data_IF_713851163631
#
_entry.id   IF_713851163631
#
_cell.length_a   1.000
_cell.length_b   1.000
_cell.length_c   1.000
_cell.angle_alpha   90.00
_cell.angle_beta   90.00
_cell.angle_gamma   90.00
#
_symmetry.space_group_name_H-M   'P 1'
#
loop_
_entity.id
_entity.type
_entity.pdbx_description
1 polymer ?
#
# COMPACT_ATOMS: atom_id res chain seq x y z
N UNK A 1 17.72 1.73 14.80
CA UNK A 1 16.48 2.58 14.86
C UNK A 1 16.48 2.38 13.03
N UNK A 2 15.62 1.83 12.76
CA UNK A 2 15.10 1.68 11.53
C UNK A 2 14.12 3.15 10.77
N UNK A 3 14.85 3.65 9.91
CA UNK A 3 14.34 4.94 9.89
C UNK A 3 12.71 4.56 9.01
N UNK A 4 11.45 5.54 9.45
CA UNK A 4 10.37 4.95 9.29
C UNK A 4 10.53 5.17 7.47
N UNK A 5 10.05 4.05 7.06
CA UNK A 5 10.24 4.40 5.16
C UNK A 5 8.58 5.31 4.89
N UNK A 6 8.48 6.30 4.17
CA UNK A 6 7.84 7.00 3.65
C UNK A 6 6.66 6.46 3.01
N UNK A 7 5.59 6.20 2.82
CA UNK A 7 4.68 6.21 1.77
C UNK A 7 3.54 7.21 1.08
N UNK A 8 3.48 6.53 0.06
CA UNK A 8 2.18 7.38 -0.37
C UNK A 8 0.92 6.84 -1.23
N UNK A 9 0.04 7.68 -0.37
CA UNK A 9 -1.39 6.44 -0.69
C UNK A 9 -2.50 7.41 -1.59
N UNK A 10 -2.68 6.95 -3.14
CA UNK A 10 -3.66 7.58 -3.62
C UNK A 10 -5.35 6.55 -3.32
N UNK A 11 -6.38 7.47 -3.22
CA UNK A 11 -7.59 7.01 -3.17
C UNK A 11 -8.43 6.93 -4.33
N UNK A 12 -8.72 5.79 -5.06
CA UNK A 12 -9.55 5.53 -6.29
C UNK A 12 -11.03 6.26 -6.06
N UNK A 13 -11.50 6.71 -5.65
CA UNK A 13 -12.80 6.29 -5.48
C UNK A 13 -13.62 7.47 -7.21
N UNK A 14 -14.68 6.51 -7.47
CA UNK A 14 -15.30 6.74 -8.51
C UNK A 14 -16.68 6.80 -7.71
N UNK A 15 -17.23 8.63 -8.57
CA UNK A 15 -18.80 9.09 -8.37
C UNK A 15 -19.63 8.53 -8.83
N UNK A 16 -20.74 7.94 -8.21
CA UNK A 16 -21.08 8.56 -7.03
C UNK A 16 -20.22 7.14 -5.84
N UNK A 17 -20.13 7.55 -4.79
CA UNK A 17 -19.32 7.07 -4.13
C UNK A 17 -19.46 7.50 -2.53
N UNK A 18 -20.52 6.22 -1.66
CA UNK A 18 -20.87 6.42 -0.41
C UNK A 18 -19.45 5.27 0.79
N UNK A 19 -18.95 6.49 1.77
CA UNK A 19 -18.43 5.83 2.82
C UNK A 19 -18.88 5.12 3.36
N UNK A 20 -20.02 5.01 3.79
CA UNK A 20 -20.70 3.51 4.63
C UNK A 20 -20.91 2.31 3.64
N UNK A 21 -21.11 2.78 2.74
CA UNK A 21 -21.23 1.46 2.00
C UNK A 21 -20.41 0.74 1.24
N UNK A 22 -19.33 1.41 0.79
CA UNK A 22 -18.69 1.18 -0.32
C UNK A 22 -16.79 0.90 0.23
N UNK A 23 -16.25 0.20 -0.79
CA UNK A 23 -15.15 0.42 0.11
C UNK A 23 -14.03 1.42 -0.92
N UNK A 24 -13.18 1.76 -0.18
CA UNK A 24 -12.63 3.17 -0.43
C UNK A 24 -11.36 2.11 -1.68
N UNK A 25 -10.97 2.18 -2.49
CA UNK A 25 -9.99 1.40 -3.31
C UNK A 25 -8.99 2.45 -3.05
N UNK A 26 -7.77 1.69 -2.83
CA UNK A 26 -6.19 2.35 -2.54
C UNK A 26 -5.33 1.96 -3.22
N UNK A 27 -4.56 2.65 -3.83
CA UNK A 27 -3.16 2.41 -4.04
C UNK A 27 -1.98 3.13 -3.73
N UNK A 28 -1.31 1.61 -2.85
CA UNK A 28 -0.04 2.15 -1.78
C UNK A 28 1.55 2.53 -2.48
N UNK A 29 2.08 3.24 -2.34
CA UNK A 29 3.20 3.47 -3.33
C UNK A 29 4.64 3.78 -2.17
N UNK A 30 5.58 2.84 -2.07
CA UNK A 30 6.69 3.39 -1.80
C UNK A 30 7.85 3.09 -2.77
N UNK A 31 9.13 3.67 -1.62
CA UNK A 31 10.30 3.72 -2.23
C UNK A 31 10.48 5.04 -3.74
N UNK A 32 9.26 6.05 -3.68
CA UNK A 32 8.77 6.48 -5.12
C UNK A 32 9.16 7.78 -4.91
N UNK A 33 10.58 8.18 -4.02
CA UNK A 33 11.16 9.26 -4.22
C UNK A 33 12.20 9.96 -4.50
N UNK A 34 13.21 10.79 -4.49
CA UNK A 34 13.96 11.10 -4.90
C UNK A 34 15.08 10.00 -4.70
N UNK A 35 15.92 9.64 -5.86
CA UNK A 35 16.97 8.37 -6.10
C UNK A 35 16.20 6.85 -6.19
N UNK A 36 15.09 7.02 -7.04
CA UNK A 36 13.90 6.04 -8.10
C UNK A 36 14.87 4.67 -8.01
N UNK A 37 14.93 3.55 -7.38
CA UNK A 37 15.47 2.65 -7.43
C UNK A 37 14.49 1.75 -8.08
N UNK A 38 14.31 1.20 -9.48
CA UNK A 38 13.39 0.30 -10.11
C UNK A 38 13.06 -1.17 -8.82
N UNK A 39 14.47 -1.72 -8.75
CA UNK A 39 14.24 -3.07 -8.02
C UNK A 39 13.47 -3.21 -6.37
N UNK A 40 13.89 -1.98 -6.57
CA UNK A 40 13.03 -1.51 -4.28
C UNK A 40 11.77 -0.96 -4.82
N UNK A 41 11.40 0.01 -5.76
CA UNK A 41 9.74 0.63 -6.35
C UNK A 41 9.39 -0.96 -6.11
N UNK A 42 8.00 -0.53 -5.04
CA UNK A 42 6.40 -0.83 -5.01
C UNK A 42 5.32 -0.14 -4.86
N UNK A 43 4.20 -1.37 -5.68
CA UNK A 43 2.72 -0.52 -5.99
C UNK A 43 2.23 -1.50 -5.24
N UNK A 44 1.11 -1.24 -4.47
CA UNK A 44 0.39 -2.33 -4.16
C UNK A 44 -1.49 -1.40 -4.20
N UNK A 45 -2.10 -2.53 -4.56
CA UNK A 45 -3.75 -2.23 -4.39
C UNK A 45 -4.48 -2.77 -2.95
N UNK A 46 -4.79 -1.77 -2.39
CA UNK A 46 -6.06 -2.62 -0.73
C UNK A 46 -7.12 -1.48 -0.58
N UNK A 47 -7.98 -2.46 -0.30
CA UNK A 47 -9.39 -1.64 0.27
C UNK A 47 -9.36 -1.33 1.46
N UNK A 48 -10.00 -0.47 1.46
CA UNK A 48 -10.61 0.03 3.40
C UNK A 48 -11.82 0.12 3.40
N UNK A 49 -12.38 -0.89 4.35
CA UNK A 49 -13.40 -0.75 4.95
C UNK A 49 -13.96 -0.08 5.79
N UNK A 50 -14.53 1.20 5.63
CA UNK A 50 -14.42 2.16 7.31
C UNK A 50 -15.67 1.84 7.65
N UNK A 51 -16.49 1.48 7.46
CA UNK A 51 -18.13 1.18 8.46
C UNK A 51 -17.38 -0.35 9.45
N UNK A 52 -17.39 -1.41 8.53
CA UNK A 52 -16.76 -2.57 8.95
C UNK A 52 -14.62 -2.46 9.79
N UNK A 53 -14.34 -1.06 9.94
CA UNK A 53 -13.20 -1.03 10.73
C UNK A 53 -12.02 -1.92 10.09
N UNK A 54 -11.63 -2.58 8.69
CA UNK A 54 -11.02 -3.26 8.25
C UNK A 54 -10.21 -3.30 6.82
N UNK A 55 -9.17 -3.39 6.65
CA UNK A 55 -8.15 -3.22 5.55
C UNK A 55 -7.86 -5.02 4.76
N UNK A 56 -7.98 -4.76 3.73
CA UNK A 56 -7.63 -6.09 2.62
C UNK A 56 -6.94 -6.06 1.71
N UNK A 57 -5.95 -6.51 1.29
CA UNK A 57 -5.20 -6.54 0.08
C UNK A 57 -6.21 -7.03 -0.81
N UNK A 58 -6.01 -6.30 -1.94
CA UNK A 58 -6.45 -6.91 -3.63
C UNK A 58 -5.57 -6.44 -4.57
N UNK A 59 -4.22 -7.07 -4.07
CA UNK A 59 -2.92 -6.80 -5.38
C UNK A 59 -3.30 -8.33 -6.06
N UNK A 60 -3.90 -8.30 -7.08
CA UNK A 60 -3.90 -8.92 -8.13
C UNK A 60 -2.52 -9.86 -9.04
N UNK A 61 -1.67 -9.15 -8.95
CA UNK A 61 -0.43 -8.91 -10.02
C UNK A 61 0.56 -9.99 -8.47
N UNK A 62 0.91 -11.54 -8.65
CA UNK A 62 1.72 -12.05 -7.89
C UNK A 62 3.11 -11.37 -7.74
N UNK A 63 3.51 -10.81 -8.54
CA UNK A 63 4.78 -10.20 -8.91
C UNK A 63 5.15 -9.15 -8.21
N UNK A 64 4.03 -8.22 -7.31
CA UNK A 64 3.79 -6.87 -7.04
C UNK A 64 3.64 -7.10 -5.29
N UNK A 65 3.02 -8.41 -5.05
CA UNK A 65 2.90 -8.58 -3.64
C UNK A 65 4.53 -9.11 -2.69
N UNK A 66 5.31 -9.53 -3.57
CA UNK A 66 6.85 -9.66 -3.33
C UNK A 66 7.48 -8.59 -2.95
N UNK A 67 7.71 -7.46 -3.44
CA UNK A 67 8.19 -6.05 -3.20
C UNK A 67 7.59 -5.75 -2.11
N UNK A 68 6.55 -5.40 -1.73
CA UNK A 68 5.56 -5.04 -0.71
C UNK A 68 5.50 -5.81 0.79
N UNK A 69 5.46 -7.76 0.66
CA UNK A 69 6.17 -7.80 1.77
C UNK A 69 7.40 -8.28 2.09
N UNK A 70 8.55 -7.41 1.26
CA UNK A 70 9.48 -7.31 1.46
C UNK A 70 9.60 -5.93 2.01
N UNK A 71 9.24 -4.63 1.58
CA UNK A 71 8.83 -3.44 2.12
C UNK A 71 8.53 -3.80 3.98
N UNK A 72 7.56 -4.68 3.88
CA UNK A 72 7.06 -3.99 5.16
C UNK A 72 7.77 -4.82 6.46
N UNK A 73 8.20 -6.19 6.16
CA UNK A 73 8.91 -7.12 6.54
C UNK A 73 10.16 -6.78 7.14
N UNK A 74 10.88 -5.46 6.21
CA UNK A 74 12.08 -5.08 6.70
C UNK A 74 12.18 -3.94 7.97
N UNK A 75 10.94 -4.07 8.45
CA UNK A 75 11.26 -3.38 9.59
C UNK A 75 11.60 -3.64 10.89
N UNK A 76 12.00 -5.34 10.77
CA UNK A 76 12.17 -5.88 12.07
C UNK A 76 13.62 -6.64 12.50
N UNK A 77 14.56 -6.11 11.64
CA UNK A 77 15.56 -7.28 11.50
C UNK A 77 17.14 -6.06 12.12
N UNK A 78 16.80 -5.41 13.16
CA UNK A 78 17.95 -5.05 13.90
C UNK A 78 18.33 -5.84 15.25
N UNK A 79 19.48 -6.61 14.77
CA UNK A 79 20.68 -7.18 15.76
C UNK A 79 21.71 -6.85 16.08
#
# INVERSE_FOLDING_TARGET
MTDAEDFTVVALCSDPFDLRTDYVRCKLFGRSAEGFDEEEYYESFFHVNIAGGFVFWNEKDTDYRVPLLRGMCQSESSN
#
